data_IF_308094073767
#
_entry.id   IF_308094073767
#
_cell.length_a   1.000
_cell.length_b   1.000
_cell.length_c   1.000
_cell.angle_alpha   90.00
_cell.angle_beta   90.00
_cell.angle_gamma   90.00
#
_symmetry.space_group_name_H-M   'P 1'
#
loop_
_entity.id
_entity.type
_entity.pdbx_description
1 polymer ?
#
# COMPACT_ATOMS: atom_id res chain seq x y z
N UNK A 1 -22.34 -5.50 12.79
CA UNK A 1 -21.13 -4.97 12.95
C UNK A 1 -21.19 -2.89 11.48
N UNK A 2 -22.10 -2.81 10.79
CA UNK A 2 -22.23 -2.27 9.96
C UNK A 2 -23.02 -0.88 10.65
N UNK A 3 -23.95 -1.06 11.49
CA UNK A 3 -24.92 -0.17 12.43
C UNK A 3 -24.03 0.62 13.67
N UNK A 4 -23.44 -0.22 13.58
CA UNK A 4 -22.14 0.30 15.15
C UNK A 4 -21.13 1.77 14.36
N UNK A 5 -20.87 1.71 12.98
CA UNK A 5 -19.90 2.37 12.83
C UNK A 5 -20.38 4.33 11.80
N UNK A 6 -21.84 3.76 11.80
CA UNK A 6 -22.91 4.80 11.17
C UNK A 6 -22.95 6.02 12.28
N UNK A 7 -22.67 5.60 13.17
CA UNK A 7 -23.18 6.50 14.51
C UNK A 7 -22.01 7.51 14.70
N UNK A 8 -22.11 8.71 15.72
CA UNK A 8 -21.19 10.03 15.87
C UNK A 8 -20.30 9.06 17.17
N UNK A 9 -20.23 8.11 17.91
CA UNK A 9 -19.67 7.40 18.78
C UNK A 9 -18.77 6.76 17.97
N UNK A 10 -19.31 5.88 17.45
CA UNK A 10 -18.42 4.44 16.74
C UNK A 10 -17.57 5.45 16.08
N UNK A 11 -17.74 6.45 15.02
CA UNK A 11 -16.95 7.57 14.65
C UNK A 11 -15.49 7.41 15.54
N UNK A 12 -15.87 8.87 16.81
CA UNK A 12 -14.93 8.58 17.88
C UNK A 12 -14.69 7.42 17.94
N UNK A 13 -14.83 6.24 18.78
CA UNK A 13 -14.17 4.80 18.70
C UNK A 13 -13.07 4.66 17.67
N UNK A 14 -13.31 4.84 16.34
CA UNK A 14 -12.56 4.63 15.44
C UNK A 14 -10.98 5.36 15.22
N UNK A 15 -11.91 6.34 15.48
CA UNK A 15 -11.11 7.72 15.74
C UNK A 15 -10.07 7.33 17.03
N UNK A 16 -10.18 7.14 18.42
CA UNK A 16 -9.37 6.60 19.56
C UNK A 16 -8.66 5.16 19.24
N UNK A 17 -9.32 4.30 18.37
CA UNK A 17 -8.41 3.32 18.44
C UNK A 17 -7.20 3.55 17.01
N UNK A 18 -7.43 4.16 15.82
CA UNK A 18 -6.35 4.89 15.21
C UNK A 18 -4.99 5.94 15.74
N UNK A 19 -5.23 6.37 16.85
CA UNK A 19 -4.38 7.66 17.42
C UNK A 19 -4.25 6.32 18.72
N UNK A 20 -4.89 5.78 19.23
CA UNK A 20 -3.73 4.43 20.69
C UNK A 20 -2.96 3.84 19.41
N UNK A 21 -3.42 3.34 18.14
CA UNK A 21 -2.05 2.48 16.75
C UNK A 21 -1.21 3.25 16.47
N UNK A 22 -1.26 4.70 16.29
CA UNK A 22 -0.22 5.27 16.28
C UNK A 22 0.48 5.63 17.20
N UNK A 23 -0.27 5.89 18.76
CA UNK A 23 0.63 6.23 19.59
C UNK A 23 1.76 4.76 20.05
N UNK A 24 1.41 3.42 20.13
CA UNK A 24 2.04 1.86 20.13
C UNK A 24 3.44 1.85 18.70
N UNK A 25 2.71 2.34 17.70
CA UNK A 25 4.29 2.67 16.79
C UNK A 25 4.87 3.10 16.84
N UNK A 26 4.93 4.67 17.47
CA UNK A 26 5.58 5.49 17.76
C UNK A 26 6.32 5.47 18.79
N UNK A 27 5.53 4.60 20.10
CA UNK A 27 6.55 4.09 21.12
C UNK A 27 7.70 2.94 20.52
N UNK A 28 7.07 1.90 19.41
CA UNK A 28 7.69 0.84 18.95
C UNK A 28 9.22 1.66 18.31
N UNK A 29 9.07 2.64 17.29
CA UNK A 29 9.79 3.09 16.38
C UNK A 29 10.97 4.66 17.37
N UNK A 30 10.83 4.56 18.76
CA UNK A 30 11.62 5.00 19.14
C UNK A 30 12.59 4.25 20.01
N UNK A 31 12.17 2.82 20.30
CA UNK A 31 12.91 1.41 20.84
C UNK A 31 13.66 1.21 19.68
N UNK A 32 13.02 1.19 18.44
CA UNK A 32 13.95 0.61 16.99
C UNK A 32 15.14 1.50 16.54
N UNK A 33 16.15 1.04 16.77
CA UNK A 33 17.39 1.77 16.13
C UNK A 33 18.48 0.88 15.47
N UNK A 34 19.58 1.32 15.12
CA UNK A 34 20.67 0.73 14.59
C UNK A 34 21.55 0.54 15.81
N UNK A 35 21.89 -1.04 15.54
CA UNK A 35 22.68 -0.94 17.10
C UNK A 35 23.08 -0.35 18.42
N UNK A 36 21.62 -0.03 18.51
CA UNK A 36 21.23 1.03 19.98
C UNK A 36 21.67 2.01 19.62
N UNK A 37 22.47 2.44 19.16
CA UNK A 37 23.04 4.18 18.87
C UNK A 37 22.17 4.99 18.11
N UNK A 38 21.53 4.76 17.06
CA UNK A 38 20.96 5.51 16.13
C UNK A 38 19.26 5.20 15.58
N UNK A 39 18.31 6.35 16.06
CA UNK A 39 17.43 6.09 16.23
C UNK A 39 16.34 6.72 15.19
N UNK A 40 16.43 6.77 13.67
CA UNK A 40 16.13 7.46 12.65
C UNK A 40 14.43 7.03 12.61
N UNK A 41 13.87 6.47 12.89
CA UNK A 41 12.25 5.87 12.45
C UNK A 41 11.01 6.68 13.12
N UNK A 42 11.12 7.41 14.03
CA UNK A 42 9.94 7.65 14.93
C UNK A 42 10.23 9.00 14.41
N UNK A 43 11.09 9.94 14.13
CA UNK A 43 10.62 11.54 13.67
C UNK A 43 10.41 11.44 12.05
N UNK A 44 10.63 10.31 11.14
CA UNK A 44 10.03 10.29 10.15
C UNK A 44 9.04 10.01 9.99
N UNK A 45 8.03 8.85 10.65
CA UNK A 45 7.11 8.79 10.71
C UNK A 45 5.99 9.45 11.09
N UNK A 46 6.80 10.38 12.17
CA UNK A 46 5.83 11.61 12.37
C UNK A 46 5.49 12.76 11.34
N UNK A 47 6.63 13.32 10.51
CA UNK A 47 6.62 14.17 9.24
C UNK A 47 5.79 12.90 8.77
N UNK A 48 5.75 11.97 8.25
CA UNK A 48 5.13 11.13 7.61
C UNK A 48 3.54 11.12 7.25
N UNK A 49 3.07 11.38 8.73
CA UNK A 49 1.68 11.27 9.34
C UNK A 49 1.10 13.01 8.95
N UNK A 50 1.83 13.80 9.70
CA UNK A 50 1.44 15.46 9.16
C UNK A 50 1.61 15.82 8.09
N UNK A 51 2.08 14.78 6.54
CA UNK A 51 2.00 14.80 5.44
C UNK A 51 0.79 14.30 5.13
N UNK A 52 -0.01 13.76 5.79
CA UNK A 52 -0.93 12.29 5.03
C UNK A 52 -2.68 13.47 6.14
N UNK A 53 -2.85 15.08 6.23
CA UNK A 53 -3.65 15.24 6.79
C UNK A 53 -3.69 15.25 8.20
N UNK A 54 -3.68 14.32 8.96
CA UNK A 54 -3.53 13.92 10.43
C UNK A 54 -3.57 15.31 11.39
N UNK A 55 -4.36 15.33 11.73
CA UNK A 55 -4.46 16.40 13.30
C UNK A 55 -3.20 16.22 13.75
N UNK A 56 -2.37 17.66 13.88
CA UNK A 56 -0.64 17.86 13.37
C UNK A 56 -0.65 17.84 15.44
N UNK A 57 -1.59 18.83 15.23
CA UNK A 57 -1.34 18.56 17.16
C UNK A 57 -1.43 17.84 18.47
N UNK A 58 -2.79 16.66 17.80
CA UNK A 58 -2.60 15.01 18.36
C UNK A 58 -1.72 14.32 17.90
N UNK A 59 -1.01 14.50 16.85
CA UNK A 59 -0.05 13.38 16.18
C UNK A 59 1.68 13.96 17.23
N UNK A 60 1.35 15.67 17.18
CA UNK A 60 2.87 15.96 17.64
C UNK A 60 2.50 15.80 19.57
N UNK A 61 1.86 15.45 19.87
CA UNK A 61 1.14 15.14 21.47
C UNK A 61 1.63 13.71 21.86
N UNK A 62 0.72 13.14 20.67
CA UNK A 62 1.62 11.28 20.62
C UNK A 62 3.01 11.03 20.71
N UNK A 63 3.66 11.32 19.76
CA UNK A 63 5.11 11.73 19.15
C UNK A 63 6.10 11.97 20.83
N UNK A 64 5.75 13.00 21.23
CA UNK A 64 6.48 13.32 22.59
C UNK A 64 6.29 12.75 23.98
N UNK A 65 4.91 12.35 23.98
CA UNK A 65 4.62 11.24 25.03
C UNK A 65 5.16 10.24 24.77
N UNK A 66 5.16 8.89 23.58
CA UNK A 66 5.60 8.21 23.69
C UNK A 66 6.71 7.95 23.21
N UNK A 67 8.18 9.50 23.44
CA UNK A 67 9.18 9.24 23.45
C UNK A 67 9.57 9.40 24.76
N UNK A 68 8.61 10.17 25.85
CA UNK A 68 8.96 10.43 27.08
C UNK A 68 8.77 9.62 27.94
N UNK A 69 8.02 8.12 27.76
CA UNK A 69 7.95 6.65 28.10
C UNK A 69 9.55 5.91 27.85
N UNK A 70 10.06 6.26 26.91
CA UNK A 70 11.26 5.44 26.45
C UNK A 70 12.56 5.81 27.23
N UNK A 71 12.59 7.45 27.46
CA UNK A 71 13.82 8.00 28.02
C UNK A 71 13.57 9.32 28.43
N UNK A 72 13.45 9.24 29.55
CA UNK A 72 13.36 10.74 30.51
C UNK A 72 14.39 11.92 30.93
N UNK A 73 15.00 11.88 29.59
CA UNK A 73 15.97 13.37 29.75
C UNK A 73 15.70 14.47 29.38
N UNK A 74 16.03 15.84 29.63
CA UNK A 74 16.05 17.01 29.28
C UNK A 74 16.78 17.09 27.73
N UNK A 75 17.54 16.59 27.69
CA UNK A 75 18.15 16.58 26.00
C UNK A 75 17.35 16.32 24.70
N UNK A 76 16.40 14.94 25.46
CA UNK A 76 15.69 13.86 24.55
C UNK A 76 14.17 14.97 24.53
N UNK A 77 13.96 15.62 25.42
CA UNK A 77 12.89 16.23 25.19
C UNK A 77 12.73 17.85 25.25
N UNK A 78 13.74 18.58 24.62
CA UNK A 78 14.64 19.55 23.93
C UNK A 78 14.41 19.25 22.54
N UNK A 79 15.41 17.97 21.81
CA UNK A 79 15.26 17.69 21.02
C UNK A 79 13.63 17.25 20.73
N UNK A 80 13.26 17.01 20.93
CA UNK A 80 11.62 16.02 20.66
C UNK A 80 10.46 17.49 20.62
N UNK A 81 10.54 18.37 21.27
CA UNK A 81 9.93 19.38 21.24
C UNK A 81 10.27 20.39 20.29
N UNK A 82 11.45 20.22 19.90
CA UNK A 82 11.96 21.27 19.07
C UNK A 82 11.33 20.68 17.63
N UNK A 83 11.28 19.62 17.65
CA UNK A 83 11.36 19.03 16.03
C UNK A 83 9.72 18.93 16.01
N UNK A 84 8.99 18.85 16.94
CA UNK A 84 7.28 19.21 16.98
C UNK A 84 7.14 20.31 16.61
N UNK A 85 7.31 21.40 17.78
CA UNK A 85 7.54 22.84 17.22
C UNK A 85 7.43 23.53 15.69
N UNK A 86 8.83 22.62 15.25
CA UNK A 86 8.85 23.22 13.79
C UNK A 86 8.34 22.89 12.85
N UNK A 87 7.81 21.34 12.75
CA UNK A 87 7.21 20.53 11.94
C UNK A 87 5.26 21.68 12.21
N UNK A 88 4.92 21.82 13.39
CA UNK A 88 3.47 22.50 13.65
C UNK A 88 3.91 23.72 13.16
N UNK A 89 4.52 25.01 13.32
CA UNK A 89 4.96 25.60 12.48
C UNK A 89 4.92 25.90 11.15
N UNK A 90 5.72 25.06 10.35
CA UNK A 90 5.89 24.70 8.66
C UNK A 90 4.25 24.21 8.71
N UNK A 91 3.70 23.52 9.32
CA UNK A 91 2.19 23.19 8.97
C UNK A 91 1.34 25.00 8.76
N UNK A 92 1.52 25.59 9.91
CA UNK A 92 0.68 26.84 10.30
C UNK A 92 1.04 27.71 8.88
N UNK A 93 2.01 27.95 8.77
CA UNK A 93 2.77 28.98 7.45
C UNK A 93 2.18 28.48 6.28
N UNK A 94 2.14 27.04 5.91
CA UNK A 94 1.39 26.51 4.93
C UNK A 94 -0.16 26.74 4.67
N UNK A 95 -0.20 26.58 6.01
CA UNK A 95 -2.20 26.83 5.92
C UNK A 95 -2.59 28.34 5.63
N UNK A 96 -1.73 29.04 6.61
CA UNK A 96 -2.16 30.40 5.77
C UNK A 96 -1.59 30.64 4.48
N UNK A 97 -0.39 29.89 3.95
CA UNK A 97 -0.21 30.69 2.53
C UNK A 97 -1.44 29.90 1.16
N UNK A 98 -2.63 29.34 2.31
CA UNK A 98 -2.70 28.70 1.01
C UNK A 98 -2.72 27.65 0.18
N UNK A 99 -1.37 27.45 0.05
CA UNK A 99 -0.37 26.78 -0.94
C UNK A 99 -0.01 25.32 0.06
N UNK A 100 -0.30 24.41 -0.96
CA UNK A 100 -0.24 23.02 -0.85
C UNK A 100 1.02 22.31 -0.57
N UNK A 101 1.51 21.85 0.37
CA UNK A 101 3.48 21.57 0.49
C UNK A 101 3.83 20.60 -0.50
N UNK A 102 4.64 20.88 -1.81
CA UNK A 102 5.37 20.60 -2.25
C UNK A 102 6.66 19.62 -1.86
N UNK A 103 6.42 17.94 -2.70
CA UNK A 103 7.06 16.99 -2.17
C UNK A 103 8.98 17.60 -2.50
N UNK A 104 9.04 18.21 -3.07
CA UNK A 104 10.38 18.48 -2.39
C UNK A 104 10.85 19.71 -1.16
N UNK A 105 9.90 20.37 -1.03
CA UNK A 105 10.08 21.16 0.54
C UNK A 105 10.59 20.15 1.64
N UNK A 106 9.91 19.11 1.44
CA UNK A 106 9.55 18.00 3.09
C UNK A 106 11.10 17.47 3.23
N UNK A 107 11.85 17.08 2.96
CA UNK A 107 13.45 17.14 2.97
C UNK A 107 14.03 18.20 3.97
N UNK A 108 13.39 19.09 3.24
CA UNK A 108 14.32 20.49 3.81
C UNK A 108 13.69 20.68 5.18
N UNK A 109 12.31 20.71 5.63
CA UNK A 109 11.67 20.81 6.80
C UNK A 109 12.29 19.64 7.60
N UNK A 110 12.23 18.10 6.99
CA UNK A 110 13.02 17.18 7.68
C UNK A 110 14.19 17.76 8.54
N UNK A 111 14.99 18.13 7.97
CA UNK A 111 16.51 18.74 8.13
C UNK A 111 16.53 20.05 9.13
N UNK A 112 15.85 20.38 8.79
CA UNK A 112 15.12 21.79 10.05
C UNK A 112 14.70 21.69 11.23
N UNK A 113 13.78 20.27 11.00
CA UNK A 113 13.18 19.78 12.44
C UNK A 113 14.25 18.98 13.47
N UNK A 114 15.18 18.87 12.70
CA UNK A 114 16.76 18.31 13.38
C UNK A 114 17.66 18.81 13.75
N UNK A 115 17.63 20.29 13.67
CA UNK A 115 18.61 21.15 14.08
C UNK A 115 19.44 21.37 15.13
N UNK A 116 18.03 20.71 16.68
CA UNK A 116 18.59 20.70 18.10
C UNK A 116 18.93 19.23 18.07
N UNK A 117 18.83 18.24 17.80
CA UNK A 117 19.47 16.97 17.52
C UNK A 117 21.19 16.71 17.12
N UNK A 118 21.12 17.81 16.17
CA UNK A 118 22.47 17.72 15.61
C UNK A 118 23.22 18.94 16.27
N UNK A 119 22.86 19.85 17.09
CA UNK A 119 23.59 20.90 18.02
C UNK A 119 24.16 19.89 19.22
N UNK A 120 23.59 18.84 19.96
CA UNK A 120 24.02 17.95 20.85
C UNK A 120 24.71 16.79 20.58
N UNK A 121 24.78 16.39 19.70
CA UNK A 121 25.57 15.86 19.08
C UNK A 121 26.52 15.51 18.07
N UNK A 122 27.03 17.26 17.27
CA UNK A 122 27.84 17.84 16.84
C UNK A 122 29.33 17.85 17.81
N UNK A 123 28.83 17.70 19.12
CA UNK A 123 29.92 18.34 20.04
C UNK A 123 31.36 17.10 19.85
N UNK A 124 31.13 15.97 19.51
CA UNK A 124 32.39 14.58 19.87
C UNK A 124 32.61 14.00 18.02
N UNK A 125 33.83 14.24 17.74
CA UNK A 125 34.18 13.66 16.57
C UNK A 125 33.93 12.27 16.23
N UNK A 126 33.48 11.49 17.01
CA UNK A 126 33.00 10.46 16.60
C UNK A 126 31.51 9.97 16.69
N UNK A 127 30.65 11.06 17.08
CA UNK A 127 29.06 11.32 16.81
C UNK A 127 28.85 12.01 15.38
N UNK A 128 29.52 12.32 14.64
CA UNK A 128 29.41 12.97 13.28
C UNK A 128 29.13 11.92 12.42
N UNK A 129 29.56 10.86 12.09
CA UNK A 129 28.93 9.68 11.25
C UNK A 129 27.75 9.39 11.56
N UNK A 130 27.67 8.97 12.65
CA UNK A 130 26.15 8.13 13.59
C UNK A 130 25.08 9.52 13.20
N UNK A 131 25.63 10.57 13.73
CA UNK A 131 23.78 12.03 13.19
C UNK A 131 23.95 11.79 11.75
N UNK A 132 24.94 11.78 10.76
CA UNK A 132 24.31 12.30 9.38
C UNK A 132 23.85 10.94 8.99
N UNK A 133 24.06 9.58 9.38
CA UNK A 133 23.32 8.18 9.22
C UNK A 133 22.00 8.33 9.74
N UNK A 134 21.46 8.60 10.54
CA UNK A 134 20.44 9.24 11.35
C UNK A 134 19.51 10.52 10.16
N UNK A 135 20.38 11.09 9.50
CA UNK A 135 19.04 12.32 9.00
C UNK A 135 19.53 11.62 7.51
N UNK A 136 20.20 10.58 6.75
CA UNK A 136 19.84 10.08 5.62
C UNK A 136 18.94 9.32 5.73
N UNK A 137 19.12 8.06 6.70
CA UNK A 137 18.30 7.31 6.26
C UNK A 137 16.91 7.22 7.51
N UNK A 138 16.64 8.07 7.70
CA UNK A 138 15.33 8.90 8.42
C UNK A 138 14.59 9.95 7.57
N UNK A 139 15.16 10.76 6.70
CA UNK A 139 14.79 11.56 5.52
C UNK A 139 14.42 9.80 4.10
N UNK A 140 14.94 9.05 4.20
CA UNK A 140 14.55 7.63 3.28
C UNK A 140 13.29 6.79 3.32
N UNK A 141 13.62 6.58 5.13
CA UNK A 141 12.36 5.85 5.60
C UNK A 141 11.20 7.05 5.75
N UNK A 142 11.30 8.07 5.67
CA UNK A 142 9.83 9.03 5.72
C UNK A 142 9.28 9.09 4.36
N UNK A 143 10.09 9.08 2.97
CA UNK A 143 9.39 8.75 1.60
C UNK A 143 8.80 7.32 1.55
N UNK A 144 9.42 6.50 2.00
CA UNK A 144 8.63 5.34 2.37
C UNK A 144 7.03 4.87 3.33
N UNK A 145 7.20 6.22 4.13
CA UNK A 145 5.60 6.19 5.05
C UNK A 145 4.96 6.81 4.24
N UNK A 146 5.57 7.94 3.39
CA UNK A 146 4.27 8.37 3.11
C UNK A 146 4.20 7.83 1.96
N UNK A 147 4.57 6.96 0.98
CA UNK A 147 4.19 6.05 0.13
C UNK A 147 3.05 5.18 0.76
N UNK A 148 3.11 4.49 1.50
CA UNK A 148 2.54 3.65 2.77
C UNK A 148 0.82 4.01 2.64
N UNK A 149 1.42 5.58 3.35
CA UNK A 149 0.04 5.97 4.16
C UNK A 149 -0.47 6.64 2.66
N UNK A 150 -0.34 6.81 1.73
CA UNK A 150 -1.28 6.87 0.46
C UNK A 150 -1.71 5.58 -0.25
N UNK A 151 -1.25 4.55 -0.34
CA UNK A 151 -1.61 3.85 -0.42
C UNK A 151 -2.91 3.21 0.39
N UNK A 152 -2.42 3.23 1.96
CA UNK A 152 -3.44 3.25 2.91
C UNK A 152 -4.78 4.25 2.93
N UNK A 153 -4.65 5.26 2.95
CA UNK A 153 -5.33 6.64 2.97
C UNK A 153 -6.40 6.89 1.49
N UNK A 154 -5.25 6.94 0.63
CA UNK A 154 -6.24 7.07 -0.90
C UNK A 154 -6.83 5.95 -1.65
N UNK A 155 -5.90 4.72 -1.76
CA UNK A 155 -6.30 4.11 -2.21
C UNK A 155 -7.36 2.55 -1.85
N UNK A 156 -7.35 2.66 -0.62
CA UNK A 156 -8.33 1.70 0.02
C UNK A 156 -7.47 0.42 -0.03
N UNK A 157 -8.13 -0.50 1.35
CA UNK A 157 -7.55 -1.83 1.72
C UNK A 157 -8.24 -3.32 0.39
N UNK A 158 -7.41 -3.13 -0.51
CA UNK A 158 -7.94 -3.89 -1.87
C UNK A 158 -7.62 -4.01 -3.12
N UNK A 159 -6.91 -2.95 -3.32
CA UNK A 159 -6.13 -2.76 -4.86
C UNK A 159 -4.59 -3.52 -4.45
N UNK A 160 -3.98 -3.88 -5.62
CA UNK A 160 -3.31 -4.32 -6.06
C UNK A 160 -1.35 -3.71 -5.81
N UNK A 161 -0.93 -4.26 -4.83
CA UNK A 161 0.12 -3.07 -4.63
C UNK A 161 1.19 -2.86 -5.88
N UNK A 162 2.01 -1.79 -5.73
CA UNK A 162 2.87 -1.67 -7.22
C UNK A 162 4.10 -3.08 -6.31
N UNK A 163 5.30 -2.98 -7.40
CA UNK A 163 6.02 -3.78 -6.72
C UNK A 163 7.07 -2.90 -5.45
N UNK A 164 6.91 -1.31 -6.31
CA UNK A 164 7.78 -0.32 -5.01
C UNK A 164 6.55 -0.10 -4.24
N UNK A 165 5.55 -0.30 -3.79
CA UNK A 165 4.93 0.15 -2.98
C UNK A 165 4.94 -1.11 -2.18
N UNK A 166 5.13 -2.39 -2.43
CA UNK A 166 5.64 -3.48 -1.73
C UNK A 166 6.87 -3.42 -1.24
N UNK A 167 7.99 -2.81 -1.93
CA UNK A 167 9.15 -2.46 -1.38
C UNK A 167 8.88 -1.47 -0.22
N UNK A 168 8.39 -0.74 -0.36
CA UNK A 168 8.51 0.12 0.96
C UNK A 168 7.57 -0.42 2.54
N UNK A 169 6.09 -1.44 1.74
CA UNK A 169 5.84 -1.90 3.06
C UNK A 169 7.32 -3.19 3.71
N UNK A 170 7.75 -3.32 2.84
CA UNK A 170 8.52 -4.46 3.38
C UNK A 170 10.00 -3.45 4.67
N UNK A 171 10.14 -2.03 3.95
CA UNK A 171 10.92 -1.09 4.81
C UNK A 171 10.22 -0.99 5.98
N UNK A 172 9.17 -0.50 5.74
CA UNK A 172 8.24 -0.54 7.03
C UNK A 172 8.32 -1.79 7.65
N UNK A 173 8.35 -2.73 7.37
CA UNK A 173 8.50 -4.03 8.40
C UNK A 173 9.61 -3.99 8.82
N UNK A 174 10.19 -4.15 8.21
CA UNK A 174 11.77 -3.44 8.39
C UNK A 174 12.42 -2.18 10.04
N UNK A 175 11.71 -1.59 10.03
CA UNK A 175 11.50 -0.54 10.79
C UNK A 175 10.97 -0.90 12.02
N UNK A 176 9.69 -1.67 12.04
CA UNK A 176 9.00 -2.44 12.93
C UNK A 176 9.24 -3.64 13.52
N UNK A 177 10.06 -4.10 13.12
CA UNK A 177 11.39 -5.38 13.26
C UNK A 177 12.30 -5.19 14.30
N UNK A 178 12.90 -4.06 13.78
CA UNK A 178 14.05 -3.48 14.99
C UNK A 178 13.14 -2.56 15.99
N UNK A 179 12.32 -1.94 15.88
CA UNK A 179 11.15 -1.57 17.01
C UNK A 179 10.87 -2.64 18.01
N UNK A 180 10.80 -3.67 17.96
CA UNK A 180 10.08 -5.18 18.11
C UNK A 180 11.65 -5.63 19.22
N UNK A 181 12.19 -5.64 18.50
CA UNK A 181 13.38 -6.11 19.08
C UNK A 181 14.27 -4.78 19.75
N UNK A 182 14.03 -4.15 20.10
CA UNK A 182 14.34 -3.58 20.80
C UNK A 182 13.61 -3.42 22.34
N UNK A 183 11.97 -3.54 22.13
CA UNK A 183 11.07 -3.98 23.31
C UNK A 183 11.28 -5.46 23.85
N UNK A 184 11.69 -5.20 25.10
CA UNK A 184 11.68 -6.44 25.70
C UNK A 184 10.93 -6.41 26.95
N UNK A 185 9.76 -7.02 27.21
CA UNK A 185 8.88 -7.13 27.98
C UNK A 185 9.50 -8.28 29.54
N UNK A 186 9.88 -8.00 30.44
CA UNK A 186 10.78 -8.51 31.62
C UNK A 186 11.72 -9.84 30.97
N UNK A 187 12.54 -9.72 29.87
CA UNK A 187 13.27 -11.02 29.19
C UNK A 187 12.22 -11.92 28.44
N UNK A 188 11.23 -11.33 27.73
CA UNK A 188 10.10 -12.06 26.93
C UNK A 188 11.06 -10.82 25.42
N UNK A 189 11.25 -12.21 24.05
CA UNK A 189 11.27 -11.62 23.38
C UNK A 189 9.77 -10.93 22.59
N UNK A 190 9.65 -9.61 22.56
CA UNK A 190 8.40 -9.24 21.76
C UNK A 190 8.31 -9.58 19.87
N UNK A 191 10.03 -9.28 19.94
CA UNK A 191 9.73 -10.34 17.95
C UNK A 191 9.23 -11.37 17.70
N UNK A 192 9.57 -12.19 18.28
CA UNK A 192 8.94 -13.46 18.50
C UNK A 192 7.79 -14.37 17.87
N UNK A 193 7.12 -12.98 19.41
CA UNK A 193 5.59 -13.27 19.03
C UNK A 193 5.14 -12.94 18.20
N UNK A 194 5.42 -11.21 17.78
CA UNK A 194 4.49 -11.20 16.79
C UNK A 194 4.99 -11.76 15.48
N UNK A 195 6.02 -11.44 15.19
CA UNK A 195 6.81 -12.56 13.98
C UNK A 195 6.09 -13.81 13.82
N UNK A 196 6.19 -14.53 14.78
CA UNK A 196 5.92 -15.73 14.16
C UNK A 196 3.92 -15.48 14.11
N UNK A 197 3.39 -14.77 15.12
CA UNK A 197 2.02 -14.68 14.59
C UNK A 197 1.93 -13.87 13.30
N UNK A 198 2.47 -13.27 12.77
CA UNK A 198 2.42 -12.42 11.54
C UNK A 198 3.07 -13.28 10.21
N UNK A 199 4.08 -13.85 9.87
CA UNK A 199 4.24 -14.89 9.53
C UNK A 199 3.24 -15.89 9.20
N UNK A 200 2.56 -16.64 10.41
CA UNK A 200 1.64 -17.69 10.34
C UNK A 200 0.32 -16.76 9.69
N UNK A 201 -0.05 -15.65 10.22
CA UNK A 201 -1.54 -14.91 9.27
C UNK A 201 -1.19 -14.28 7.65
N UNK A 202 0.15 -14.27 7.58
CA UNK A 202 0.50 -13.68 5.60
C UNK A 202 0.21 -15.41 5.07
N UNK A 203 1.30 -16.32 6.11
CA UNK A 203 1.19 -17.71 5.00
C UNK A 203 -0.33 -17.96 4.82
N UNK A 204 -1.46 -17.98 5.87
CA UNK A 204 -2.56 -18.17 5.76
C UNK A 204 -3.81 -17.31 4.47
N UNK A 205 -3.40 -16.05 5.37
CA UNK A 205 -3.92 -14.71 4.17
C UNK A 205 -3.92 -14.68 2.85
N UNK A 206 -2.59 -15.16 2.17
CA UNK A 206 -2.11 -14.69 1.33
C UNK A 206 -2.04 -15.95 0.44
N UNK A 207 -2.76 -16.10 -0.69
CA UNK A 207 -2.35 -17.56 -2.07
C UNK A 207 -1.16 -17.94 -2.20
N UNK A 208 -0.21 -16.69 -2.71
CA UNK A 208 1.43 -17.21 -2.66
C UNK A 208 2.19 -17.39 -1.16
N UNK A 209 2.94 -18.39 -1.57
CA UNK A 209 3.78 -18.64 0.07
C UNK A 209 4.79 -17.45 -0.11
N UNK A 210 5.51 -16.53 -0.92
CA UNK A 210 6.08 -15.92 -1.41
C UNK A 210 6.16 -14.71 0.03
N UNK A 211 4.77 -13.92 0.56
CA UNK A 211 4.58 -13.21 1.40
C UNK A 211 4.97 -13.26 2.39
N UNK A 212 4.91 -14.54 2.87
CA UNK A 212 5.48 -15.19 4.23
C UNK A 212 6.57 -15.28 4.82
N UNK A 213 7.61 -15.47 3.57
CA UNK A 213 9.11 -15.07 3.61
C UNK A 213 9.15 -14.17 3.65
N UNK A 214 9.12 -12.90 3.15
CA UNK A 214 8.96 -11.87 2.43
C UNK A 214 9.02 -11.07 3.88
N UNK A 215 8.05 -11.30 4.44
CA UNK A 215 7.41 -10.81 6.30
C UNK A 215 8.41 -10.90 7.26
N UNK A 216 9.02 -12.54 6.78
CA UNK A 216 10.02 -13.08 8.38
C UNK A 216 11.36 -12.20 7.50
N UNK A 217 11.52 -12.31 6.51
CA UNK A 217 12.54 -11.94 5.71
C UNK A 217 12.57 -10.29 6.44
N UNK A 218 12.21 -9.10 6.47
CA UNK A 218 11.90 -8.16 6.50
C UNK A 218 12.25 -8.07 8.71
N UNK A 219 11.30 -8.84 9.01
CA UNK A 219 11.14 -8.60 10.54
C UNK A 219 12.41 -8.86 11.09
N UNK A 220 13.02 -10.37 10.46
CA UNK A 220 14.31 -10.96 10.69
C UNK A 220 15.91 -9.88 10.49
N UNK A 221 15.77 -9.07 9.55
CA UNK A 221 16.50 -8.21 9.23
C UNK A 221 16.17 -6.85 9.98
N UNK A 222 15.24 -6.33 10.62
CA UNK A 222 14.93 -5.41 11.22
C UNK A 222 15.34 -5.73 12.72
N UNK A 223 15.02 -7.09 13.02
CA UNK A 223 16.21 -7.46 14.15
C UNK A 223 17.84 -7.64 14.17
N UNK A 224 18.43 -7.47 13.22
CA UNK A 224 19.80 -7.64 12.60
C UNK A 224 20.22 -6.40 12.68
N UNK A 225 19.25 -5.45 12.31
CA UNK A 225 19.72 -3.63 12.51
C UNK A 225 19.94 -3.32 13.60
N UNK A 226 18.72 -3.91 15.05
CA UNK A 226 18.73 -3.84 16.33
C UNK A 226 20.10 -4.27 17.26
N UNK A 227 19.99 -5.50 16.81
CA UNK A 227 21.41 -6.13 17.81
C UNK A 227 22.54 -6.53 17.26
N UNK A 228 22.39 -6.58 15.96
CA UNK A 228 23.92 -6.51 14.66
C UNK A 228 24.42 -7.69 14.84
N UNK A 229 23.23 -8.93 15.17
CA UNK A 229 23.34 -10.21 14.86
C UNK A 229 22.38 -10.85 13.72
N UNK A 230 22.81 -11.44 12.61
CA UNK A 230 22.11 -12.55 11.84
C UNK A 230 21.27 -13.64 12.37
N UNK A 231 21.61 -14.04 13.11
CA UNK A 231 21.06 -15.11 14.12
C UNK A 231 19.78 -15.51 14.00
N UNK A 232 18.97 -14.31 14.70
CA UNK A 232 17.74 -14.58 14.50
C UNK A 232 16.76 -14.02 13.04
N UNK A 233 17.16 -13.27 12.02
CA UNK A 233 17.28 -13.75 10.53
C UNK A 233 16.78 -15.28 10.13
N UNK A 234 17.30 -15.77 10.07
CA UNK A 234 18.23 -17.31 10.01
C UNK A 234 17.10 -17.67 10.64
N UNK A 235 16.50 -17.42 11.70
CA UNK A 235 15.98 -18.78 12.79
C UNK A 235 14.06 -18.18 11.87
N UNK A 236 13.46 -16.50 11.82
CA UNK A 236 12.62 -16.51 11.15
C UNK A 236 11.64 -16.79 9.68
N UNK A 237 13.41 -17.28 9.23
CA UNK A 237 13.34 -17.58 7.93
C UNK A 237 12.55 -19.18 7.80
N UNK A 238 13.08 -19.92 8.76
CA UNK A 238 13.31 -21.11 8.52
C UNK A 238 11.57 -21.85 9.44
N UNK A 239 11.60 -20.96 10.23
CA UNK A 239 10.07 -21.04 11.03
C UNK A 239 9.09 -20.25 9.82
N UNK A 240 9.29 -19.42 8.82
CA UNK A 240 8.25 -18.96 7.51
C UNK A 240 8.50 -20.71 6.77
N UNK A 241 9.30 -21.06 6.23
CA UNK A 241 9.66 -22.15 5.00
C UNK A 241 8.58 -23.31 5.54
N UNK A 242 8.80 -23.55 7.38
CA UNK A 242 7.93 -25.17 8.13
C UNK A 242 6.73 -24.25 8.11
N UNK A 243 5.92 -22.93 8.44
CA UNK A 243 4.72 -22.71 8.07
C UNK A 243 3.85 -23.21 6.44
N UNK A 244 4.64 -22.52 5.25
CA UNK A 244 4.82 -23.14 4.15
C UNK A 244 3.88 -24.26 3.81
N UNK A 245 5.59 -25.01 4.42
CA UNK A 245 5.26 -26.43 4.14
C UNK A 245 4.13 -27.37 4.41
N UNK A 246 3.29 -26.59 5.14
CA UNK A 246 2.19 -27.50 5.57
C UNK A 246 0.62 -26.48 5.63
N UNK A 247 0.99 -25.42 4.91
CA UNK A 247 -0.33 -24.89 4.13
C UNK A 247 -1.72 -25.74 3.71
N UNK A 248 -1.02 -26.37 3.30
CA UNK A 248 -2.02 -27.22 2.05
C UNK A 248 -2.67 -28.22 2.99
N UNK A 249 -2.03 -28.90 3.86
CA UNK A 249 -2.98 -29.92 5.04
C UNK A 249 -4.04 -29.15 5.88
N UNK A 250 -3.50 -28.70 7.05
CA UNK A 250 -4.77 -28.01 8.10
C UNK A 250 -3.46 -26.63 8.54
N UNK A 251 -4.18 -26.05 9.14
CA UNK A 251 -3.78 -24.93 10.18
C UNK A 251 -3.11 -25.33 11.47
N UNK A 252 -3.44 -26.75 11.82
CA UNK A 252 -3.03 -26.99 13.37
C UNK A 252 -1.37 -27.59 13.05
N UNK A 253 -1.40 -28.44 11.53
CA UNK A 253 -0.23 -28.92 11.26
C UNK A 253 0.95 -27.63 11.19
N UNK A 254 0.71 -26.36 10.12
CA UNK A 254 1.52 -25.44 9.92
C UNK A 254 2.15 -25.17 11.47
N UNK A 255 1.16 -24.58 12.40
CA UNK A 255 1.54 -24.35 13.80
C UNK A 255 2.56 -25.18 14.24
N UNK A 256 2.07 -26.80 14.39
CA UNK A 256 2.80 -27.86 15.01
C UNK A 256 4.09 -27.82 14.14
N UNK A 257 4.89 -27.59 13.23
CA UNK A 257 5.98 -27.82 12.29
C UNK A 257 6.65 -26.13 12.72
N UNK A 258 5.76 -25.08 12.92
CA UNK A 258 6.72 -24.21 13.53
C UNK A 258 7.16 -24.36 14.69
N UNK A 259 6.56 -24.91 15.87
CA UNK A 259 6.72 -25.30 17.12
C UNK A 259 8.01 -26.36 17.26
N UNK A 260 8.06 -27.12 16.05
CA UNK A 260 9.06 -28.05 16.23
C UNK A 260 10.40 -27.47 15.33
N UNK A 261 10.18 -26.57 14.31
CA UNK A 261 11.57 -26.28 14.07
C UNK A 261 12.08 -25.19 14.85
N UNK A 262 11.23 -24.54 15.91
CA UNK A 262 12.16 -23.35 16.64
C UNK A 262 12.51 -24.47 17.40
N UNK A 263 12.55 -25.53 18.55
CA UNK A 263 12.69 -26.44 19.26
C UNK A 263 14.22 -27.11 18.92
N UNK A 264 13.96 -27.31 16.93
CA UNK A 264 14.98 -27.40 16.60
C UNK A 264 16.64 -26.87 16.18
N UNK A 265 16.07 -25.26 16.09
CA UNK A 265 17.10 -24.97 15.72
C UNK A 265 17.65 -23.97 17.21
N UNK A 266 16.59 -24.14 18.37
CA UNK A 266 16.91 -23.55 19.61
C UNK A 266 17.92 -24.33 20.22
N UNK A 267 16.81 -25.90 20.45
CA UNK A 267 18.48 -27.05 21.03
C UNK A 267 19.89 -27.25 20.27
N UNK A 268 19.60 -27.78 19.16
CA UNK A 268 20.74 -28.22 18.66
C UNK A 268 21.25 -27.20 17.61
N UNK A 269 21.21 -26.28 16.96
CA UNK A 269 21.81 -25.56 16.33
C UNK A 269 22.22 -24.26 17.03
N UNK A 270 21.86 -23.97 18.44
CA UNK A 270 21.95 -22.98 19.54
C UNK A 270 21.56 -21.45 18.62
N UNK A 271 21.02 -21.45 17.34
CA UNK A 271 20.70 -20.20 16.65
C UNK A 271 20.51 -18.89 17.29
N UNK A 272 20.21 -19.16 18.70
CA UNK A 272 19.78 -18.16 19.31
C UNK A 272 20.64 -17.44 20.66
N UNK A 273 22.07 -18.13 20.30
CA UNK A 273 23.56 -17.81 21.27
C UNK A 273 22.99 -18.54 22.97
N UNK A 274 21.96 -17.78 23.62
CA UNK A 274 21.36 -18.61 24.31
C UNK A 274 19.95 -18.95 24.76
N UNK A 275 19.88 -19.82 24.03
CA UNK A 275 18.35 -20.51 24.55
C UNK A 275 17.74 -20.61 25.43
N UNK A 276 16.86 -19.67 25.77
CA UNK A 276 16.02 -19.83 27.51
C UNK A 276 14.94 -19.96 27.24
N UNK A 277 14.02 -20.69 28.27
CA UNK A 277 12.86 -21.00 27.85
C UNK A 277 11.96 -19.61 28.22
N UNK A 278 12.06 -18.39 28.02
CA UNK A 278 11.57 -17.15 27.85
C UNK A 278 11.55 -17.24 25.79
N UNK A 279 11.90 -17.34 25.29
CA UNK A 279 11.91 -17.51 23.89
C UNK A 279 10.96 -18.69 23.47
N UNK A 280 11.15 -19.42 23.68
CA UNK A 280 10.15 -20.66 23.75
C UNK A 280 8.57 -20.22 24.35
N UNK A 281 8.34 -19.76 25.24
CA UNK A 281 7.42 -19.65 25.98
C UNK A 281 6.42 -18.26 24.63
N UNK A 282 7.96 -17.29 24.20
CA UNK A 282 6.85 -16.01 23.56
C UNK A 282 6.90 -16.80 21.58
N UNK A 283 7.20 -17.55 21.35
CA UNK A 283 6.99 -18.50 20.22
C UNK A 283 5.91 -19.14 20.32
N UNK A 284 5.47 -19.96 21.46
CA UNK A 284 4.42 -20.36 21.89
C UNK A 284 3.19 -19.90 21.78
N UNK A 285 3.03 -18.44 22.74
CA UNK A 285 2.12 -17.42 22.97
C UNK A 285 1.81 -16.78 21.40
N UNK A 286 2.72 -16.54 20.06
CA UNK A 286 2.55 -15.96 19.05
C UNK A 286 1.65 -17.50 18.39
N UNK A 287 1.76 -18.72 18.34
CA UNK A 287 0.91 -19.52 17.84
C UNK A 287 -0.46 -19.45 18.67
N UNK A 288 -0.53 -19.63 19.86
CA UNK A 288 -1.76 -19.55 20.45
C UNK A 288 -2.29 -18.30 19.79
N UNK A 289 -1.73 -17.56 19.86
CA UNK A 289 -3.00 -16.24 19.15
C UNK A 289 -3.23 -16.05 17.56
N UNK A 290 -2.42 -16.74 16.83
CA UNK A 290 -3.21 -17.26 16.02
C UNK A 290 -4.07 -18.59 15.90
N UNK A 291 -3.92 -19.56 16.49
CA UNK A 291 -4.96 -20.19 16.90
C UNK A 291 -6.80 -20.28 17.39
N UNK A 292 -5.90 -18.65 17.99
CA UNK A 292 -7.68 -18.17 18.69
C UNK A 292 -8.52 -17.19 17.48
N UNK A 293 -7.70 -16.94 16.43
CA UNK A 293 -8.38 -16.02 15.16
C UNK A 293 -9.42 -17.54 14.83
N UNK A 294 -10.66 -16.94 15.03
CA UNK A 294 -11.69 -17.86 14.01
C UNK A 294 -11.31 -17.82 12.66
N UNK A 295 -11.63 -19.07 11.81
CA UNK A 295 -11.09 -19.23 10.25
C UNK A 295 -12.30 -18.23 9.29
N UNK A 296 -13.32 -18.00 10.37
CA UNK A 296 -14.49 -16.65 9.48
C UNK A 296 -13.85 -15.58 9.30
N UNK A 297 -12.73 -14.93 10.57
CA UNK A 297 -11.36 -14.12 10.49
C UNK A 297 -11.54 -14.20 8.81
N UNK A 298 -10.15 -15.06 9.50
CA UNK A 298 -8.87 -15.34 8.22
C UNK A 298 -10.08 -15.48 7.08
N UNK A 299 -11.01 -15.73 6.51
CA UNK A 299 -12.10 -15.83 5.70
C UNK A 299 -11.82 -14.01 4.77
N UNK A 300 -12.49 -13.46 5.67
CA UNK A 300 -12.92 -12.28 5.77
C UNK A 300 -11.37 -11.32 5.54
N UNK A 301 -10.54 -11.62 6.21
CA UNK A 301 -9.66 -11.17 5.67
C UNK A 301 -8.47 -11.20 4.51
N UNK A 302 -9.01 -12.61 4.05
CA UNK A 302 -8.46 -13.26 2.64
C UNK A 302 -9.64 -11.96 1.22
N UNK A 303 -10.63 -11.79 1.71
CA UNK A 303 -11.58 -11.44 0.65
C UNK A 303 -11.12 -9.64 0.70
N UNK A 304 -10.92 -9.13 1.91
CA UNK A 304 -10.58 -8.04 1.68
C UNK A 304 -9.02 -7.70 1.07
N UNK A 305 -7.66 -8.30 1.90
CA UNK A 305 -6.57 -8.16 1.67
C UNK A 305 -6.33 -8.92 0.11
N UNK A 306 -7.33 -10.24 -0.18
CA UNK A 306 -6.81 -10.69 -1.08
C UNK A 306 -6.94 -10.87 -2.72
N UNK A 307 -5.88 -10.89 -3.40
CA UNK A 307 -5.59 -10.72 -4.99
C UNK A 307 -6.89 -11.42 -5.37
N UNK A 308 -7.81 -11.82 -5.19
CA UNK A 308 -9.05 -12.44 -6.42
C UNK A 308 -10.22 -11.31 -6.37
N UNK A 309 -9.97 -10.38 -5.33
CA UNK A 309 -11.52 -9.41 -6.21
C UNK A 309 -10.86 -8.62 -6.84
N UNK A 310 -9.46 -8.20 -7.05
CA UNK A 310 -8.71 -6.85 -7.34
C UNK A 310 -9.29 -7.33 -9.36
N UNK A 311 -8.99 -8.46 -9.64
CA UNK A 311 -8.86 -9.01 -10.99
C UNK A 311 -10.45 -9.18 -11.09
N UNK A 312 -11.30 -9.44 -10.60
CA UNK A 312 -12.52 -9.71 -10.96
C UNK A 312 -13.26 -8.05 -11.11
N UNK A 313 -13.10 -7.43 -10.06
CA UNK A 313 -13.73 -6.17 -9.88
C UNK A 313 -12.99 -5.32 -11.56
N UNK A 314 -11.99 -5.50 -11.98
CA UNK A 314 -11.19 -4.63 -12.47
C UNK A 314 -11.46 -4.93 -13.89
N UNK A 315 -11.89 -6.33 -14.32
CA UNK A 315 -12.67 -6.71 -15.62
C UNK A 315 -14.13 -6.39 -15.34
N UNK A 316 -14.81 -6.47 -14.49
CA UNK A 316 -16.42 -5.70 -14.49
C UNK A 316 -16.08 -4.00 -14.56
N UNK A 317 -15.45 -3.58 -13.87
CA UNK A 317 -15.12 -2.22 -14.40
C UNK A 317 -15.07 -1.99 -15.83
N UNK A 318 -13.90 -2.32 -16.61
CA UNK A 318 -13.40 -2.40 -17.39
C UNK A 318 -14.33 -2.43 -18.60
N UNK A 319 -15.23 -3.84 -18.59
CA UNK A 319 -16.60 -4.26 -18.80
C UNK A 319 -17.80 -3.44 -18.57
N UNK A 320 -17.68 -2.67 -17.87
CA UNK A 320 -18.65 -1.72 -18.13
C UNK A 320 -18.32 -0.46 -19.00
N UNK A 321 -17.03 -0.06 -18.29
CA UNK A 321 -16.67 1.07 -19.39
C UNK A 321 -16.22 0.76 -20.63
N UNK A 322 -16.27 -0.59 -21.40
CA UNK A 322 -16.46 -0.79 -22.65
C UNK A 322 -18.40 -0.84 -22.83
N UNK A 323 -19.06 -1.12 -21.90
CA UNK A 323 -20.33 -1.44 -22.34
C UNK A 323 -21.01 0.07 -22.93
N UNK A 324 -20.32 1.65 -21.55
CA UNK A 324 -20.73 2.31 -21.99
C UNK A 324 -20.40 3.48 -23.10
N UNK A 325 -19.41 2.87 -23.15
CA UNK A 325 -18.88 3.42 -25.09
C UNK A 325 -19.26 2.90 -25.81
N UNK A 326 -19.48 1.41 -26.19
CA UNK A 326 -20.62 1.07 -27.01
C UNK A 326 -22.03 1.88 -27.03
N UNK A 327 -22.52 2.25 -25.76
CA UNK A 327 -23.68 2.76 -26.08
C UNK A 327 -23.92 3.78 -26.58
N UNK A 328 -22.73 5.20 -26.26
CA UNK A 328 -22.43 6.32 -26.75
C UNK A 328 -22.10 6.14 -27.98
N UNK A 329 -21.40 5.01 -28.68
CA UNK A 329 -21.38 4.98 -30.04
C UNK A 329 -22.16 4.41 -30.80
N UNK A 330 -23.31 3.84 -30.52
CA UNK A 330 -25.19 3.34 -30.49
C UNK A 330 -25.69 4.79 -31.09
N UNK A 331 -25.71 5.34 -29.64
CA UNK A 331 -26.36 7.32 -29.96
C UNK A 331 -25.63 7.72 -31.42
N UNK A 332 -24.66 8.12 -30.83
CA UNK A 332 -23.70 8.72 -32.09
C UNK A 332 -24.47 8.19 -33.58
N UNK A 333 -24.39 6.86 -33.72
CA UNK A 333 -24.84 6.15 -35.14
C UNK A 333 -26.44 6.64 -35.45
N UNK A 334 -27.14 6.45 -34.42
CA UNK A 334 -28.80 6.97 -34.52
C UNK A 334 -28.90 8.21 -35.23
N UNK A 335 -27.68 8.96 -34.33
CA UNK A 335 -28.01 10.81 -34.24
C UNK A 335 -27.78 10.86 -35.87
N UNK A 336 -26.42 9.80 -36.40
CA UNK A 336 -26.29 10.07 -37.80
C UNK A 336 -27.25 9.85 -38.94
N UNK A 337 -27.52 8.37 -38.47
CA UNK A 337 -28.73 7.99 -39.04
C UNK A 337 -29.95 9.04 -39.20
N UNK A 338 -30.51 9.50 -37.94
CA UNK A 338 -31.63 10.63 -38.46
C UNK A 338 -31.07 12.08 -39.22
N UNK A 339 -29.73 12.08 -38.99
CA UNK A 339 -29.75 13.29 -40.03
C UNK A 339 -29.55 13.43 -41.85
N UNK A 340 -29.20 11.71 -41.96
CA UNK A 340 -29.27 11.12 -43.12
C UNK A 340 -30.78 11.21 -43.61
N UNK A 341 -31.42 11.04 -42.84
CA UNK A 341 -32.77 11.25 -42.86
C UNK A 341 -33.29 12.28 -43.03
N UNK A 342 -32.95 13.33 -42.28
CA UNK A 342 -33.65 15.05 -42.44
C UNK A 342 -33.36 15.44 -43.45
N UNK A 343 -32.11 15.00 -44.12
CA UNK A 343 -31.67 15.44 -45.16
C UNK A 343 -31.84 15.06 -46.65
N UNK A 344 -32.80 13.65 -46.20
CA UNK A 344 -33.36 13.09 -47.57
C UNK A 344 -34.88 13.51 -47.70
N UNK A 345 -35.37 13.94 -46.22
CA UNK A 345 -36.90 14.55 -46.29
C UNK A 345 -36.38 15.88 -47.00
N UNK A 346 -35.35 17.03 -46.69
CA UNK A 346 -35.19 18.03 -46.70
C UNK A 346 -34.76 18.05 -48.47
N UNK A 347 -34.62 16.83 -49.21
CA UNK A 347 -34.45 16.85 -50.70
C UNK A 347 -35.51 16.60 -51.56
N UNK A 348 -36.30 15.49 -50.53
CA UNK A 348 -37.42 14.88 -50.94
C UNK A 348 -39.20 16.02 -51.61
N UNK A 349 -38.30 17.84 -50.85
CA UNK A 349 -39.24 18.82 -51.37
C UNK A 349 -39.01 19.77 -52.22
N UNK A 350 -37.57 20.00 -52.91
CA UNK A 350 -37.18 20.42 -53.70
C UNK A 350 -36.99 20.64 -55.10
N UNK A 351 -36.27 19.44 -55.06
CA UNK A 351 -35.96 18.57 -56.69
C UNK A 351 -37.12 18.37 -57.88
N UNK A 352 -36.82 18.99 -59.09
CA UNK A 352 -37.52 18.74 -60.20
C UNK A 352 -37.59 17.22 -60.61
N UNK A 353 -38.29 16.32 -61.27
CA UNK A 353 -38.78 15.19 -61.29
C UNK A 353 -37.34 14.37 -61.79
N UNK A 354 -36.56 14.84 -62.92
CA UNK A 354 -35.27 14.66 -63.69
C UNK A 354 -34.51 14.40 -62.36
N UNK A 355 -33.66 15.80 -62.16
CA UNK A 355 -32.44 15.29 -60.96
C UNK A 355 -32.85 14.51 -59.70
N UNK A 356 -34.32 13.98 -59.48
CA UNK A 356 -34.52 13.10 -58.50
C UNK A 356 -34.72 11.77 -59.35
N UNK A 357 -34.83 11.44 -60.26
CA UNK A 357 -34.42 10.57 -61.22
C UNK A 357 -32.68 9.68 -61.02
N UNK A 358 -32.39 10.50 -61.45
CA UNK A 358 -30.58 10.55 -61.35
C UNK A 358 -30.04 10.44 -59.88
N UNK A 359 -30.78 11.18 -59.34
CA UNK A 359 -30.22 10.87 -57.34
C UNK A 359 -30.82 9.42 -57.03
N UNK A 360 -31.63 9.07 -57.29
CA UNK A 360 -32.15 7.79 -57.02
C UNK A 360 -31.20 6.69 -57.63
N UNK A 361 -30.61 6.98 -58.63
CA UNK A 361 -30.05 5.94 -60.00
C UNK A 361 -28.80 5.63 -59.24
N UNK A 362 -28.03 7.40 -58.76
CA UNK A 362 -26.80 6.96 -58.31
C UNK A 362 -27.05 6.20 -56.74
N UNK A 363 -28.09 6.05 -55.68
CA UNK A 363 -28.04 5.60 -54.53
C UNK A 363 -28.36 4.19 -54.67
N UNK A 364 -29.35 3.61 -55.84
CA UNK A 364 -28.90 2.29 -56.40
C UNK A 364 -27.93 1.82 -56.84
N UNK A 365 -27.55 2.44 -57.70
CA UNK A 365 -25.41 1.94 -57.87
C UNK A 365 -25.00 1.84 -57.02
N UNK A 366 -24.36 2.75 -55.84
CA UNK A 366 -23.70 2.86 -54.49
C UNK A 366 -24.17 1.46 -53.95
N UNK A 367 -25.54 1.94 -53.24
CA UNK A 367 -26.01 0.51 -52.49
C UNK A 367 -25.56 -1.76 -53.26
N UNK A 368 -25.75 -1.48 -54.67
CA UNK A 368 -25.87 -2.89 -55.31
C UNK A 368 -24.34 -3.00 -55.60
N UNK A 369 -23.76 -2.13 -55.84
CA UNK A 369 -22.11 -2.06 -56.39
C UNK A 369 -20.82 -1.95 -55.14
N UNK A 370 -21.93 -1.63 -53.70
CA UNK A 370 -20.86 -1.64 -52.84
C UNK A 370 -19.67 -2.63 -52.15
N UNK A 371 -20.63 -3.54 -52.39
CA UNK A 371 -19.40 -5.27 -52.00
C UNK A 371 -19.47 -5.89 -53.56
N UNK A 372 -19.00 -5.26 -54.77
CA UNK A 372 -19.02 -6.00 -55.86
C UNK A 372 -17.91 -6.08 -55.82
N UNK A 373 -17.00 -7.18 -56.48
CA UNK A 373 -15.70 -7.22 -56.89
C UNK A 373 -15.25 -6.61 -58.20
N UNK A 374 -15.89 -7.02 -59.20
CA UNK A 374 -15.89 -5.99 -60.52
C UNK A 374 -16.56 -5.00 -60.67
N UNK A 375 -16.41 -4.63 -59.82
CA UNK A 375 -17.35 -2.75 -59.47
C UNK A 375 -16.54 -1.64 -61.07
N UNK A 376 -15.13 -1.69 -60.83
CA UNK A 376 -14.46 -1.53 -61.52
C UNK A 376 -13.80 -1.96 -62.63
N UNK A 377 -14.49 -2.62 -63.13
CA UNK A 377 -14.83 -3.34 -64.73
C UNK A 377 -16.30 -2.81 -65.25
N UNK A 378 -17.77 -3.12 -64.56
CA UNK A 378 -18.59 -2.39 -64.54
C UNK A 378 -18.57 -1.31 -65.53
N UNK A 379 -17.90 -0.08 -64.38
CA UNK A 379 -18.32 0.83 -64.50
C UNK A 379 -17.25 1.66 -65.60
N UNK A 380 -16.10 1.00 -66.35
CA UNK A 380 -15.37 1.86 -67.14
C UNK A 380 -15.33 0.75 -68.23
N UNK A 381 -15.98 -0.08 -68.54
CA UNK A 381 -15.91 -0.95 -69.82
C UNK A 381 -17.12 -1.11 -70.62
N UNK A 382 -18.30 -1.51 -69.08
CA UNK A 382 -19.71 -1.44 -69.47
C UNK A 382 -20.94 -0.53 -69.33
N UNK A 383 -20.25 1.25 -69.06
CA UNK A 383 -20.88 1.94 -68.60
C UNK A 383 -22.08 1.83 -69.28
N UNK A 384 -22.31 2.00 -70.71
CA UNK A 384 -23.37 1.76 -71.13
C UNK A 384 -24.54 0.96 -71.31
N UNK A 385 -24.40 -0.46 -70.95
CA UNK A 385 -25.05 -1.17 -70.46
C UNK A 385 -25.42 -1.17 -69.58
N UNK A 386 -24.88 -0.95 -68.47
CA UNK A 386 -25.41 -0.43 -66.65
C UNK A 386 -26.05 0.89 -66.82
N UNK A 387 -25.89 1.62 -67.61
CA UNK A 387 -26.91 3.05 -67.43
C UNK A 387 -28.18 2.59 -68.35
N UNK A 388 -28.91 1.82 -68.87
CA UNK A 388 -29.73 1.24 -69.81
C UNK A 388 -30.61 0.23 -68.97
N UNK A 389 -29.96 -0.49 -68.52
CA UNK A 389 -30.55 -1.39 -67.13
C UNK A 389 -31.32 -0.82 -65.90
N UNK A 390 -31.09 0.61 -65.38
CA UNK A 390 -31.11 1.71 -64.40
C UNK A 390 -31.77 2.89 -64.96
N UNK A 391 -32.07 3.24 -66.44
CA UNK A 391 -32.83 4.18 -66.62
C UNK A 391 -34.37 3.91 -67.27
#
# INVERSE_FOLDING_TARGET
MSSFFGTKKGILILNAIKYATFFALFYLFNLGGIRGEIFPFAFSFFIALCWCNQNVFLTSGIYVASSMINNFSLENFICLSCTAVVIVCCYFVHKKIKCRIPMALLPVYALLSQTAYMVFHLGSINQIVPTLVYLVIGILFMFACIKIFKVFLVKGVGLKLTIDESLCVCTFLVALGSGLAGASLWGFSLINLIAVFLILLCTYIYNSSSFALVVASSLGLGFALQTGSLSMFACLLVLALGSIAFKSTNKYFSVMSVLICDVVLGLYFNAYGTYTYKIMVSTILGEILFLCISNKSIELLKIILGERNSTLALRNMVNRSRDNLCKRMYSLSEVFSEMDRSFKQTIRGVLPAEEAKQMLKDELFQKICYDCPEKHRCHRVLANETNEIFG
#
